data_IF_162346538141
#
_entry.id   IF_162346538141
#
_cell.length_a   1.000
_cell.length_b   1.000
_cell.length_c   1.000
_cell.angle_alpha   90.00
_cell.angle_beta   90.00
_cell.angle_gamma   90.00
#
_symmetry.space_group_name_H-M   'P 1'
#
loop_
_entity.id
_entity.type
_entity.pdbx_description
1 polymer ?
#
# COMPACT_ATOMS: atom_id res chain seq x y z
N UNK A 1 4.98 -6.69 -9.26
CA UNK A 1 3.16 -6.85 -9.86
C UNK A 1 2.68 -7.38 -10.29
N UNK A 2 3.29 -8.42 -11.63
CA UNK A 2 2.67 -9.77 -11.58
C UNK A 2 2.81 -11.09 -10.69
N UNK A 3 3.64 -11.32 -10.26
CA UNK A 3 3.72 -12.14 -9.49
C UNK A 3 3.07 -12.15 -7.96
N UNK A 4 2.40 -10.38 -7.90
CA UNK A 4 1.30 -10.53 -6.55
C UNK A 4 -0.41 -11.23 -7.18
N UNK A 5 -0.38 -10.57 -8.41
CA UNK A 5 -1.39 -11.24 -9.35
C UNK A 5 -1.54 -12.45 -9.37
N UNK A 6 -0.33 -13.47 -9.38
CA UNK A 6 -0.06 -14.50 -9.42
C UNK A 6 -0.26 -15.50 -7.39
N UNK A 7 0.68 -14.36 -6.94
CA UNK A 7 0.92 -15.38 -5.96
C UNK A 7 1.76 -16.33 -5.28
N UNK A 8 1.58 -16.81 -4.36
CA UNK A 8 2.92 -18.07 -4.12
C UNK A 8 2.30 -19.16 -4.63
N UNK A 9 3.01 -19.98 -6.21
CA UNK A 9 2.85 -20.71 -6.73
C UNK A 9 0.95 -20.33 -7.47
N UNK A 10 0.82 -19.11 -7.64
CA UNK A 10 -0.61 -19.33 -8.42
C UNK A 10 -1.77 -19.47 -7.83
N UNK A 11 -1.42 -19.12 -6.21
CA UNK A 11 -2.85 -19.45 -5.27
C UNK A 11 -3.46 -18.07 -5.39
N UNK A 12 -3.24 -17.12 -5.86
CA UNK A 12 -3.99 -15.99 -5.87
C UNK A 12 -4.83 -15.72 -6.91
N UNK A 13 -4.10 -16.27 -7.89
CA UNK A 13 -4.72 -16.34 -9.45
C UNK A 13 -6.03 -17.83 -9.51
N UNK A 14 -5.58 -18.89 -8.92
CA UNK A 14 -6.57 -19.98 -8.77
C UNK A 14 -7.61 -19.52 -8.09
N UNK A 15 -7.58 -18.59 -6.61
CA UNK A 15 -9.10 -18.47 -5.84
C UNK A 15 -9.40 -17.09 -6.57
N UNK A 16 -9.11 -16.24 -7.49
CA UNK A 16 -9.89 -15.22 -8.10
C UNK A 16 -10.38 -16.16 -9.05
N UNK A 17 -10.13 -17.31 -10.04
CA UNK A 17 -10.98 -17.46 -11.12
C UNK A 17 -11.52 -18.74 -10.71
N UNK A 18 -11.66 -19.08 -9.50
CA UNK A 18 -12.83 -20.32 -8.57
C UNK A 18 -13.80 -19.12 -8.12
N UNK A 19 -13.08 -17.86 -7.64
CA UNK A 19 -14.51 -16.66 -6.88
C UNK A 19 -15.46 -16.08 -8.36
N UNK A 20 -14.36 -15.58 -9.36
CA UNK A 20 -15.41 -15.34 -10.34
C UNK A 20 -15.76 -16.44 -11.38
N UNK A 21 -15.61 -17.47 -11.69
CA UNK A 21 -15.69 -18.66 -12.50
C UNK A 21 -14.95 -17.95 -13.76
N UNK A 22 -13.89 -16.93 -13.94
CA UNK A 22 -13.21 -16.74 -15.13
C UNK A 22 -12.18 -16.99 -15.28
N UNK A 23 -11.40 -17.40 -16.61
CA UNK A 23 -9.81 -18.11 -16.73
C UNK A 23 -9.31 -17.22 -16.64
N UNK A 24 -8.18 -17.08 -16.02
CA UNK A 24 -7.01 -15.85 -15.99
C UNK A 24 -6.00 -16.14 -16.29
N UNK A 25 -5.24 -15.53 -17.72
CA UNK A 25 -3.92 -16.18 -18.18
C UNK A 25 -3.38 -15.08 -18.05
N UNK A 26 -1.85 -15.12 -17.33
CA UNK A 26 -1.07 -14.62 -17.36
C UNK A 26 0.31 -14.62 -17.84
N UNK A 27 0.85 -13.97 -18.80
CA UNK A 27 1.60 -14.02 -19.67
C UNK A 27 3.09 -13.20 -18.97
N UNK A 28 4.42 -13.80 -19.60
CA UNK A 28 5.78 -13.30 -19.03
C UNK A 28 5.63 -11.71 -19.32
N UNK A 29 5.32 -11.23 -21.03
CA UNK A 29 5.64 -10.06 -20.42
C UNK A 29 4.73 -8.99 -19.89
N UNK A 30 3.87 -9.50 -18.33
CA UNK A 30 2.78 -8.60 -18.18
C UNK A 30 1.32 -8.70 -18.60
N UNK A 31 1.42 -9.08 -19.88
CA UNK A 31 -0.44 -9.38 -20.25
C UNK A 31 -1.10 -9.95 -19.33
N UNK A 32 -2.39 -9.80 -19.15
CA UNK A 32 -3.18 -10.36 -17.98
C UNK A 32 -4.06 -10.82 -18.88
N UNK A 33 -4.74 -11.91 -19.63
CA UNK A 33 -5.82 -11.93 -20.79
C UNK A 33 -6.74 -12.77 -19.45
N UNK A 34 -8.05 -11.87 -19.27
CA UNK A 34 -9.44 -12.75 -18.81
C UNK A 34 -10.33 -12.75 -20.09
N UNK A 35 -10.23 -14.44 -19.73
CA UNK A 35 -11.58 -15.63 -20.55
C UNK A 35 -12.78 -15.68 -19.81
N UNK A 36 -13.96 -15.42 -19.77
CA UNK A 36 -15.21 -15.18 -19.11
C UNK A 36 -16.31 -15.30 -20.19
N UNK A 37 -17.15 -16.28 -19.67
CA UNK A 37 -18.53 -16.37 -20.39
C UNK A 37 -19.77 -15.38 -19.88
N UNK A 38 -19.43 -14.60 -19.29
CA UNK A 38 -20.75 -13.51 -18.67
C UNK A 38 -19.53 -12.23 -18.34
N UNK A 39 -20.66 -11.19 -18.44
CA UNK A 39 -19.56 -9.72 -18.94
C UNK A 39 -19.33 -9.73 -17.12
N UNK A 40 -20.49 -9.94 -16.11
CA UNK A 40 -20.68 -9.49 -15.24
C UNK A 40 -19.47 -10.50 -14.38
N UNK A 41 -18.82 -11.58 -14.88
CA UNK A 41 -17.95 -12.48 -13.99
C UNK A 41 -16.42 -11.66 -15.05
N UNK A 42 -16.64 -10.90 -15.71
CA UNK A 42 -15.05 -10.43 -16.36
C UNK A 42 -15.03 -8.97 -15.85
N UNK A 43 -16.00 -8.57 -15.79
CA UNK A 43 -15.86 -7.25 -14.36
C UNK A 43 -15.63 -7.80 -13.06
N UNK A 44 -16.21 -8.00 -12.55
CA UNK A 44 -15.64 -9.05 -11.48
C UNK A 44 -14.14 -8.94 -11.38
N UNK A 45 -13.68 -9.97 -12.03
CA UNK A 45 -12.32 -10.26 -12.23
C UNK A 45 -11.44 -9.06 -12.37
N UNK A 46 -11.69 -8.32 -13.59
CA UNK A 46 -11.11 -7.16 -13.59
C UNK A 46 -10.89 -6.09 -12.48
N UNK A 47 -11.89 -6.27 -12.01
CA UNK A 47 -11.97 -5.32 -10.26
C UNK A 47 -11.46 -5.61 -9.49
N UNK A 48 -11.30 -7.08 -9.49
CA UNK A 48 -10.55 -7.39 -8.22
C UNK A 48 -8.96 -7.65 -9.01
N UNK A 49 -8.59 -7.76 -10.12
CA UNK A 49 -7.12 -7.67 -10.34
C UNK A 49 -6.89 -6.70 -10.16
N UNK A 50 -7.32 -5.12 -10.32
CA UNK A 50 -7.18 -3.82 -10.10
C UNK A 50 -7.23 -3.45 -9.31
N UNK A 51 -7.76 -4.22 -7.96
CA UNK A 51 -8.00 -4.32 -6.33
C UNK A 51 -6.39 -4.90 -6.15
N UNK A 52 -6.14 -6.17 -6.45
CA UNK A 52 -4.45 -6.62 -6.30
C UNK A 52 -3.61 -5.64 -6.59
N UNK A 53 -3.72 -5.23 -7.88
CA UNK A 53 -2.23 -4.52 -8.44
C UNK A 53 -2.93 -2.50 -8.27
N UNK A 54 -4.10 -2.85 -7.47
CA UNK A 54 -4.14 -1.08 -6.87
C UNK A 54 -3.29 -1.13 -5.62
N UNK A 55 -2.21 -0.40 -6.14
CA UNK A 55 -0.83 -0.06 -5.42
C UNK A 55 -1.44 0.83 -4.71
N UNK A 56 -1.26 1.12 -3.23
CA UNK A 56 -0.54 2.11 -2.25
C UNK A 56 0.60 3.42 -3.23
N UNK A 57 0.13 4.19 -4.02
CA UNK A 57 0.77 5.16 -4.66
C UNK A 57 2.17 5.60 -4.10
N UNK A 58 2.79 4.93 -4.96
CA UNK A 58 3.85 5.35 -4.37
C UNK A 58 4.49 6.96 -5.14
N UNK A 59 4.55 7.90 -3.75
CA UNK A 59 4.48 9.10 -3.95
C UNK A 59 3.25 9.83 -3.03
N UNK A 60 2.88 9.11 -3.08
CA UNK A 60 1.75 9.89 -1.91
C UNK A 60 1.52 9.81 -0.22
N UNK A 61 1.30 11.08 0.21
CA UNK A 61 1.37 10.83 1.66
C UNK A 61 0.52 10.00 2.66
N UNK A 62 0.76 8.87 3.48
CA UNK A 62 0.33 8.34 3.92
C UNK A 62 -0.16 8.83 5.57
N UNK A 63 -0.74 8.70 6.54
CA UNK A 63 -0.70 9.16 7.77
C UNK A 63 -1.22 7.53 8.56
N UNK A 64 -0.21 6.97 9.47
CA UNK A 64 -0.35 5.94 9.72
C UNK A 64 0.24 6.01 11.23
N UNK A 65 -0.25 4.77 12.21
CA UNK A 65 0.60 4.67 13.69
C UNK A 65 1.85 3.95 13.61
N UNK A 66 2.39 4.02 14.11
CA UNK A 66 4.06 3.53 14.36
C UNK A 66 3.69 1.92 15.17
N UNK A 67 4.11 1.32 14.37
CA UNK A 67 3.62 0.12 15.33
C UNK A 67 4.84 -0.30 15.78
N UNK A 68 6.34 -0.04 15.81
CA UNK A 68 7.09 -0.65 16.37
C UNK A 68 8.64 0.46 16.39
N UNK A 69 9.13 0.72 16.90
CA UNK A 69 10.39 1.12 16.97
C UNK A 69 11.47 0.06 16.72
N UNK A 70 12.67 0.38 15.87
CA UNK A 70 13.75 -0.23 15.83
C UNK A 70 15.17 0.40 15.93
N UNK A 71 16.41 -0.13 16.03
CA UNK A 71 17.59 1.22 16.11
C UNK A 71 17.91 1.39 15.10
N UNK A 72 17.50 1.46 13.76
CA UNK A 72 18.01 1.59 12.67
C UNK A 72 16.38 2.83 11.95
N UNK A 73 15.61 2.74 12.75
CA UNK A 73 14.08 3.21 11.65
C UNK A 73 12.58 2.88 12.42
N UNK A 74 11.73 2.83 12.12
CA UNK A 74 10.04 2.75 12.42
C UNK A 74 9.47 1.84 11.83
N UNK A 75 8.50 0.75 12.00
CA UNK A 75 7.72 0.41 11.10
C UNK A 75 6.07 1.17 11.87
N UNK A 76 6.01 1.45 10.37
CA UNK A 76 4.19 2.53 10.52
C UNK A 76 3.60 1.95 8.92
N UNK A 77 2.14 1.56 10.35
CA UNK A 77 0.95 0.81 9.10
C UNK A 77 0.67 2.23 8.65
N UNK A 78 0.62 2.43 7.61
CA UNK A 78 -0.40 3.48 6.69
C UNK A 78 -1.61 2.78 6.35
N UNK A 79 -1.72 1.24 5.80
CA UNK A 79 -2.79 0.41 5.66
C UNK A 79 -2.95 -0.69 5.99
N UNK A 80 -4.38 -1.25 6.49
CA UNK A 80 -4.79 -2.14 7.06
C UNK A 80 -3.93 -3.57 6.11
N UNK A 81 -2.91 -4.07 6.50
CA UNK A 81 -2.19 -5.52 6.29
C UNK A 81 -1.14 -4.49 4.99
N UNK A 82 -0.62 -3.64 5.07
CA UNK A 82 0.29 -2.88 4.48
C UNK A 82 1.16 -2.22 5.65
N UNK A 83 2.69 -2.48 5.90
CA UNK A 83 3.26 -2.11 6.52
C UNK A 83 4.54 -1.38 6.02
N UNK A 84 5.26 -0.27 6.54
CA UNK A 84 5.79 0.71 5.93
C UNK A 84 7.21 0.87 7.33
N UNK A 85 8.33 0.64 6.25
CA UNK A 85 9.53 0.82 7.07
C UNK A 85 10.11 2.28 6.79
N UNK A 86 10.05 2.63 8.00
CA UNK A 86 10.61 4.33 7.96
C UNK A 86 12.67 4.57 8.30
N UNK A 87 13.03 3.95 7.73
CA UNK A 87 14.61 4.45 8.27
C UNK A 87 14.83 6.08 9.14
N UNK A 88 15.82 5.79 9.53
CA UNK A 88 16.40 7.07 10.85
C UNK A 88 17.02 7.95 9.83
N UNK A 89 17.22 7.52 8.62
CA UNK A 89 18.02 8.70 7.80
C UNK A 89 16.88 9.19 6.91
N UNK A 90 15.77 9.20 6.80
CA UNK A 90 14.55 9.33 6.29
C UNK A 90 13.66 10.13 6.99
N UNK A 91 14.10 10.47 8.60
CA UNK A 91 13.27 10.81 9.31
C UNK A 91 13.33 12.14 9.45
N UNK A 92 14.77 12.90 9.81
CA UNK A 92 14.99 14.58 10.02
C UNK A 92 15.84 14.44 9.23
N UNK A 93 16.12 15.62 8.23
CA UNK A 93 17.81 16.53 7.96
C UNK A 93 18.47 16.48 8.81
N UNK A 94 18.32 16.73 10.21
CA UNK A 94 19.59 16.76 11.09
C UNK A 94 19.67 15.39 11.51
N UNK A 95 20.65 15.25 12.47
CA UNK A 95 21.54 14.09 12.88
C UNK A 95 20.68 13.40 14.05
N UNK A 96 19.62 12.48 13.85
CA UNK A 96 18.42 11.80 15.12
C UNK A 96 19.60 10.59 15.36
N UNK A 97 19.89 11.13 16.76
CA UNK A 97 20.83 10.29 18.14
C UNK A 97 20.21 9.19 18.00
N UNK A 98 18.46 9.45 18.70
CA UNK A 98 17.69 8.30 18.57
C UNK A 98 16.54 8.75 17.78
N UNK A 99 15.80 7.61 17.74
CA UNK A 99 14.55 8.07 17.17
C UNK A 99 13.32 7.44 18.11
N UNK A 100 13.46 7.40 18.99
CA UNK A 100 12.71 7.58 20.02
C UNK A 100 12.07 8.83 20.54
N UNK A 101 12.70 9.84 20.61
CA UNK A 101 12.71 11.53 20.62
C UNK A 101 12.06 11.95 19.59
N UNK A 102 11.64 11.12 18.17
CA UNK A 102 10.74 11.79 17.59
C UNK A 102 10.16 10.97 16.84
N UNK A 103 9.68 9.50 17.51
CA UNK A 103 8.92 9.09 17.33
C UNK A 103 8.89 7.83 18.02
N UNK A 104 7.26 7.37 18.41
CA UNK A 104 6.72 7.10 19.93
C UNK A 104 6.08 5.90 19.11
N UNK A 105 5.97 4.54 19.73
CA UNK A 105 5.22 3.56 19.79
C UNK A 105 3.64 3.99 19.60
N UNK A 106 2.34 4.00 18.45
CA UNK A 106 1.58 4.21 18.66
C UNK A 106 0.96 5.82 18.06
N UNK A 107 2.49 6.34 17.83
CA UNK A 107 2.39 7.79 17.05
C UNK A 107 1.62 8.05 15.77
N UNK A 108 0.63 8.52 15.68
CA UNK A 108 0.36 8.86 14.41
C UNK A 108 1.73 9.98 13.26
N UNK A 109 2.25 9.50 12.48
CA UNK A 109 3.17 9.80 11.43
C UNK A 109 2.67 10.19 10.10
N UNK A 110 2.45 11.55 9.47
CA UNK A 110 2.69 11.26 7.96
C UNK A 110 3.87 10.80 7.71
N UNK A 111 4.10 10.14 6.38
CA UNK A 111 5.26 9.52 5.76
C UNK A 111 4.54 9.32 4.23
N UNK A 112 5.75 9.80 3.62
CA UNK A 112 5.60 9.39 1.72
C UNK A 112 6.04 8.11 1.13
N UNK A 113 5.29 7.74 0.77
CA UNK A 113 5.48 6.19 0.15
C UNK A 113 6.91 6.41 -1.23
N UNK A 114 8.40 6.09 -0.98
CA UNK A 114 9.39 5.92 -1.63
C UNK A 114 9.36 4.94 -2.94
N UNK A 115 9.19 3.68 -2.06
CA UNK A 115 9.07 2.23 -2.83
C UNK A 115 8.12 1.20 -2.33
N UNK A 116 7.64 0.33 -3.00
CA UNK A 116 6.80 -0.80 -2.95
C UNK A 116 7.86 -2.33 -3.12
N UNK A 117 7.95 -2.88 -1.89
CA UNK A 117 8.83 -4.10 -1.85
C UNK A 117 7.65 -5.66 -2.44
N UNK A 118 8.21 -6.23 -3.33
CA UNK A 118 7.22 -7.53 -3.17
C UNK A 118 6.56 -8.23 -2.32
N UNK A 119 6.80 -7.75 -1.35
CA UNK A 119 6.49 -8.63 0.12
C UNK A 119 5.02 -7.57 0.82
N UNK A 120 5.10 -6.57 0.19
CA UNK A 120 4.60 -5.76 0.42
C UNK A 120 4.66 -5.01 1.69
N UNK A 121 5.92 -4.78 1.74
CA UNK A 121 6.76 -3.92 2.76
C UNK A 121 6.89 -2.86 2.30
N UNK A 122 6.71 -1.14 2.82
CA UNK A 122 6.65 0.01 1.92
C UNK A 122 7.81 0.60 2.73
N UNK A 123 8.63 1.35 1.52
CA UNK A 123 9.86 2.20 2.01
C UNK A 123 9.09 3.55 2.24
N UNK A 124 9.10 4.26 3.68
CA UNK A 124 8.83 5.64 4.38
C UNK A 124 9.33 6.33 4.29
N UNK A 125 9.22 7.51 3.58
CA UNK A 125 10.32 8.95 4.10
C UNK A 125 9.26 10.14 4.76
N UNK A 126 9.99 10.47 5.93
CA UNK A 126 9.11 11.25 6.35
C UNK A 126 10.14 12.85 5.86
N UNK A 127 11.23 12.84 5.46
CA UNK A 127 11.84 13.85 5.00
C UNK A 127 11.42 14.45 4.01
N UNK A 128 11.18 13.55 3.07
CA UNK A 128 10.25 13.75 1.60
C UNK A 128 8.62 14.85 1.38
N UNK A 129 8.01 14.79 2.89
CA UNK A 129 7.54 16.13 3.55
C UNK A 129 7.95 17.47 4.02
N UNK A 130 9.19 17.53 4.49
CA UNK A 130 9.80 18.35 4.89
C UNK A 130 9.83 19.60 3.88
N UNK A 131 9.77 19.26 2.52
CA UNK A 131 10.54 19.43 1.50
C UNK A 131 8.98 20.37 0.67
N UNK A 132 7.85 19.48 0.80
CA UNK A 132 6.34 20.25 0.57
C UNK A 132 5.19 20.44 1.73
N UNK A 133 5.07 21.50 1.29
CA UNK A 133 3.59 22.04 2.73
C UNK A 133 2.83 21.29 2.48
N UNK A 134 2.57 20.15 3.21
CA UNK A 134 1.45 19.35 3.57
C UNK A 134 0.34 20.70 3.79
N UNK A 135 -0.61 20.94 2.76
CA UNK A 135 -2.29 21.07 2.90
C UNK A 135 -2.81 19.71 3.07
N UNK A 136 -3.25 19.49 4.48
CA UNK A 136 -3.88 18.65 5.20
C UNK A 136 -5.59 18.66 4.04
N UNK A 137 -5.50 17.39 2.92
CA UNK A 137 -6.64 17.37 2.43
C UNK A 137 -7.96 16.73 3.46
N UNK A 138 -9.33 17.25 2.99
CA UNK A 138 -10.51 17.98 4.20
C UNK A 138 -10.47 16.00 4.70
N UNK A 139 -10.92 15.88 5.76
CA UNK A 139 -11.81 14.72 6.26
C UNK A 139 -12.96 14.27 5.67
N UNK A 140 -13.40 13.13 5.07
CA UNK A 140 -14.33 12.74 4.38
C UNK A 140 -15.51 12.51 5.54
N UNK A 141 -16.06 14.29 5.80
CA UNK A 141 -17.58 14.01 6.04
C UNK A 141 -18.52 13.42 4.88
N UNK A 142 -18.92 12.05 6.11
CA UNK A 142 -19.98 11.38 5.25
C UNK A 142 -21.05 12.25 5.64
N UNK A 143 -22.08 12.35 4.51
CA UNK A 143 -23.48 12.84 4.49
C UNK A 143 -24.12 11.98 5.08
N UNK A 144 -24.28 11.57 6.53
CA UNK A 144 -25.80 11.17 6.90
C UNK A 144 -26.43 11.26 7.45
N UNK A 145 -27.55 11.04 6.65
CA UNK A 145 -29.28 11.15 7.39
C UNK A 145 -29.92 12.25 6.63
N UNK A 146 -30.89 11.47 5.77
CA UNK A 146 -32.42 11.99 5.13
C UNK A 146 -32.97 12.33 6.75
N UNK A 147 -34.25 13.28 6.87
CA UNK A 147 -35.21 13.33 7.63
C UNK A 147 -35.79 14.75 7.28
#
# INVERSE_FOLDING_TARGET
>A
KIRDVIGKGGAVIRALTEETGTQIDIQEDGSVKIACTSMEAGELAKKRIEEITAEVEVGKVYEGPVIKLLDFGAIVNVLPGRDGLLHISQIAHERVNAIGDHLKEGQIVKVKILEADEKGRLRLSMKALLDEPVVPAPASESPENAG
#
